data_IF_197899803894
#
_entry.id   IF_197899803894
#
_cell.length_a   1.000
_cell.length_b   1.000
_cell.length_c   1.000
_cell.angle_alpha   90.00
_cell.angle_beta   90.00
_cell.angle_gamma   90.00
#
_symmetry.space_group_name_H-M   'P 1'
#
loop_
_entity.id
_entity.type
_entity.pdbx_description
1 polymer ?
#
# COMPACT_ATOMS: atom_id res chain seq x y z
N UNK A 1 -13.70 2.70 58.16
CA UNK A 1 -13.61 1.45 57.16
C UNK A 1 -14.29 0.31 55.87
N UNK A 2 -15.74 0.71 55.90
CA UNK A 2 -16.31 0.24 55.35
C UNK A 2 -16.44 0.99 53.37
N UNK A 3 -16.76 2.11 53.53
CA UNK A 3 -16.23 3.21 52.68
C UNK A 3 -15.52 3.07 51.46
N UNK A 4 -13.46 2.68 52.13
CA UNK A 4 -12.77 2.32 51.76
C UNK A 4 -12.78 1.12 50.73
N UNK A 5 -13.88 0.23 51.47
CA UNK A 5 -13.72 -1.16 50.81
C UNK A 5 -14.41 -0.89 49.55
N UNK A 6 -15.45 -0.52 49.84
CA UNK A 6 -16.42 0.02 48.46
C UNK A 6 -15.97 0.49 47.19
N UNK A 7 -15.17 2.02 47.67
CA UNK A 7 -14.43 2.65 46.63
C UNK A 7 -13.39 1.55 45.91
N UNK A 8 -12.66 0.38 46.77
CA UNK A 8 -11.48 -0.73 46.30
C UNK A 8 -12.20 -1.87 45.44
N UNK A 9 -13.47 -2.03 45.52
CA UNK A 9 -14.65 -2.97 44.91
C UNK A 9 -15.02 -2.24 43.76
N UNK A 10 -15.03 -0.99 43.47
CA UNK A 10 -15.91 -0.10 42.70
C UNK A 10 -14.49 -0.07 41.59
N UNK A 11 -13.36 -0.02 41.93
CA UNK A 11 -12.40 0.44 41.31
C UNK A 11 -11.71 -1.09 40.44
N UNK A 12 -11.97 -2.03 41.34
CA UNK A 12 -11.26 -3.41 40.82
C UNK A 12 -12.60 -3.94 39.75
N UNK A 13 -13.90 -3.42 39.85
CA UNK A 13 -15.06 -3.64 39.09
C UNK A 13 -14.89 -2.40 37.51
N UNK A 14 -14.29 -1.16 37.55
CA UNK A 14 -14.31 -0.38 36.55
C UNK A 14 -12.97 -1.29 36.08
N UNK A 15 -11.68 -1.46 36.39
CA UNK A 15 -10.76 -2.23 35.99
C UNK A 15 -11.08 -3.22 35.25
N UNK A 16 -11.69 -4.36 35.75
CA UNK A 16 -12.61 -5.03 34.70
C UNK A 16 -13.21 -5.09 33.70
N UNK A 17 -13.78 -4.29 34.04
CA UNK A 17 -15.11 -4.12 32.52
C UNK A 17 -13.75 -2.63 31.56
N UNK A 18 -12.97 -2.28 32.06
CA UNK A 18 -11.47 -2.15 30.82
C UNK A 18 -10.50 -3.04 30.83
N UNK A 19 -10.39 -3.90 31.26
CA UNK A 19 -9.92 -4.99 31.24
C UNK A 19 -10.25 -5.82 30.30
N UNK A 20 -11.01 -5.58 29.19
CA UNK A 20 -12.15 -6.84 27.95
C UNK A 20 -12.23 -5.25 26.95
N UNK A 21 -12.11 -4.31 27.23
CA UNK A 21 -11.87 -3.33 26.05
C UNK A 21 -10.46 -3.17 25.61
N UNK A 22 -10.09 -4.48 25.12
CA UNK A 22 -8.53 -3.94 25.00
C UNK A 22 -8.92 -3.90 23.45
N UNK A 23 -7.94 -2.68 22.71
CA UNK A 23 -7.79 -2.01 21.55
C UNK A 23 -7.88 -3.30 20.78
N UNK A 24 -8.84 -3.79 19.88
CA UNK A 24 -8.72 -4.91 19.21
C UNK A 24 -7.10 -5.24 18.50
N UNK A 25 -6.66 -5.75 18.25
CA UNK A 25 -5.52 -5.57 17.09
C UNK A 25 -5.92 -6.53 16.43
N UNK A 26 -6.85 -7.44 16.01
CA UNK A 26 -7.17 -7.96 15.03
C UNK A 26 -8.27 -7.84 14.13
N UNK A 27 -7.88 -7.79 12.69
CA UNK A 27 -8.84 -7.50 11.71
C UNK A 27 -10.53 -7.97 11.83
N UNK A 28 -10.98 -7.40 11.62
CA UNK A 28 -12.57 -7.58 11.71
C UNK A 28 -13.17 -7.82 10.18
N UNK A 29 -13.42 -8.95 9.70
CA UNK A 29 -13.92 -9.21 8.21
C UNK A 29 -15.45 -9.61 8.54
N UNK A 30 -16.47 -8.73 7.74
CA UNK A 30 -17.90 -8.17 7.90
C UNK A 30 -18.28 -8.50 5.93
N UNK A 31 -19.22 -9.48 6.30
CA UNK A 31 -19.55 -9.63 4.64
C UNK A 31 -20.93 -9.15 4.89
N UNK A 32 -21.07 -8.07 3.69
CA UNK A 32 -22.15 -7.31 4.00
C UNK A 32 -23.39 -7.83 3.11
N UNK A 33 -23.51 -9.10 3.17
CA UNK A 33 -24.22 -10.00 1.88
C UNK A 33 -25.15 -9.15 1.23
N UNK A 34 -24.23 -8.25 0.60
CA UNK A 34 -25.00 -7.88 -0.60
C UNK A 34 -23.66 -8.00 -1.86
N UNK A 35 -22.71 -9.06 -1.55
CA UNK A 35 -21.47 -9.64 -2.49
C UNK A 35 -20.65 -8.70 -2.53
N UNK A 36 -20.35 -8.03 -1.01
CA UNK A 36 -19.10 -7.13 -0.75
C UNK A 36 -18.32 -7.90 0.46
N UNK A 37 -17.35 -7.27 0.81
CA UNK A 37 -16.60 -7.65 2.14
C UNK A 37 -16.03 -6.54 2.59
N UNK A 38 -15.84 -6.22 4.12
CA UNK A 38 -15.58 -5.20 4.39
C UNK A 38 -14.29 -5.53 5.49
N UNK A 39 -12.99 -5.39 5.46
CA UNK A 39 -12.02 -5.62 6.24
C UNK A 39 -11.65 -4.81 6.87
N UNK A 40 -11.64 -4.34 8.08
CA UNK A 40 -11.45 -3.52 8.94
C UNK A 40 -9.93 -3.72 9.49
N UNK A 41 -8.77 -3.12 9.17
CA UNK A 41 -7.95 -2.89 9.73
C UNK A 41 -7.61 -1.64 10.68
N UNK A 42 -7.40 -2.58 12.16
CA UNK A 42 -7.37 -1.75 13.37
C UNK A 42 -6.27 -1.32 13.46
N UNK A 43 -6.55 0.53 13.74
CA UNK A 43 -5.25 1.24 13.93
C UNK A 43 -3.47 0.76 14.75
N UNK A 44 -4.39 -0.25 15.73
CA UNK A 44 -3.06 -1.26 16.59
C UNK A 44 -2.61 -2.02 15.56
N UNK A 45 -3.00 -2.43 14.60
CA UNK A 45 -2.31 -3.09 13.87
C UNK A 45 -0.64 -2.78 13.51
N UNK A 46 0.01 -4.40 14.11
CA UNK A 46 1.69 -3.90 13.60
C UNK A 46 2.31 -3.58 12.32
N UNK A 47 1.56 -2.40 11.66
CA UNK A 47 2.17 -2.17 10.22
C UNK A 47 3.59 -1.33 10.34
N UNK A 48 4.08 -2.00 10.43
CA UNK A 48 5.97 -1.51 10.73
C UNK A 48 6.06 -0.92 9.11
N UNK A 49 6.92 0.42 8.96
CA UNK A 49 7.42 0.96 7.89
C UNK A 49 8.45 -0.03 7.09
N UNK A 50 8.17 -0.51 6.06
CA UNK A 50 9.33 -1.62 5.42
C UNK A 50 10.73 -1.40 5.07
N UNK A 51 11.53 -2.10 5.87
CA UNK A 51 12.90 -1.28 5.37
C UNK A 51 13.66 -1.78 4.34
N UNK A 52 14.17 -0.21 3.61
CA UNK A 52 14.21 -0.50 2.14
C UNK A 52 15.95 -0.07 2.48
N UNK A 53 17.02 -1.19 2.16
CA UNK A 53 18.61 -0.32 1.58
C UNK A 53 18.47 0.19 0.43
N UNK A 54 19.43 1.35 0.33
CA UNK A 54 19.62 2.34 -0.41
C UNK A 54 20.11 2.12 -2.06
N UNK A 55 20.74 0.89 -2.48
CA UNK A 55 20.80 0.54 -3.11
C UNK A 55 19.97 0.51 -3.88
N UNK A 56 18.81 -0.94 -3.62
CA UNK A 56 17.65 -1.63 -3.64
C UNK A 56 16.67 -0.67 -4.35
N UNK A 57 16.62 0.73 -3.49
CA UNK A 57 15.49 1.76 -3.37
C UNK A 57 16.20 2.45 -5.01
N UNK A 58 17.12 3.13 -5.34
CA UNK A 58 17.66 3.48 -5.98
C UNK A 58 17.93 2.87 -7.62
N UNK A 59 17.95 1.26 -7.35
CA UNK A 59 17.61 0.67 -8.80
C UNK A 59 16.56 0.58 -8.98
N UNK A 60 15.47 0.13 -8.02
CA UNK A 60 13.97 0.14 -8.48
C UNK A 60 13.82 1.59 -8.97
N UNK A 61 13.93 2.65 -8.38
CA UNK A 61 13.70 3.66 -8.71
C UNK A 61 13.97 4.37 -10.36
N UNK A 62 15.01 4.25 -10.46
CA UNK A 62 15.61 4.03 -11.68
C UNK A 62 15.09 3.25 -12.77
N UNK A 63 14.60 1.89 -12.56
CA UNK A 63 13.66 0.95 -12.70
C UNK A 63 11.96 1.64 -13.40
N UNK A 64 11.68 2.21 -12.23
CA UNK A 64 9.95 2.25 -12.33
C UNK A 64 9.78 3.58 -13.23
N UNK A 65 11.28 4.75 -13.02
CA UNK A 65 11.20 5.96 -13.88
C UNK A 65 11.49 5.57 -15.63
N UNK A 66 12.04 4.72 -15.92
CA UNK A 66 11.85 4.29 -17.34
C UNK A 66 10.78 3.89 -18.04
N UNK A 67 9.73 3.00 -16.73
CA UNK A 67 8.96 2.24 -17.41
C UNK A 67 7.59 3.68 -17.14
N UNK A 68 7.72 4.65 -16.67
CA UNK A 68 6.36 5.97 -16.89
C UNK A 68 6.77 6.49 -18.18
N UNK A 69 5.50 6.93 -18.75
CA UNK A 69 4.75 7.12 -20.25
C UNK A 69 4.27 8.82 -19.54
N UNK A 70 4.83 9.78 -19.78
CA UNK A 70 3.79 11.04 -19.62
C UNK A 70 3.34 11.09 -20.73
N UNK A 71 2.05 11.53 -20.32
CA UNK A 71 1.01 11.78 -21.22
C UNK A 71 0.72 13.23 -21.46
N UNK A 72 1.55 14.19 -22.26
CA UNK A 72 1.82 15.74 -22.27
C UNK A 72 2.31 15.77 -20.97
N UNK A 73 1.87 17.08 -20.29
CA UNK A 73 2.20 17.56 -19.04
C UNK A 73 1.91 16.80 -17.52
N UNK A 74 3.06 17.13 -16.88
CA UNK A 74 2.70 16.40 -15.99
C UNK A 74 1.76 16.12 -14.83
N UNK A 75 0.94 17.31 -15.00
CA UNK A 75 -0.24 17.25 -14.70
C UNK A 75 -1.46 16.65 -15.68
N UNK A 76 -1.47 17.07 -16.88
CA UNK A 76 -2.22 15.99 -17.41
C UNK A 76 -1.95 14.58 -17.50
N UNK A 77 -0.56 14.45 -16.98
CA UNK A 77 -0.85 12.52 -16.88
C UNK A 77 -0.94 11.96 -15.96
N UNK A 78 -1.41 12.97 -14.38
CA UNK A 78 -2.14 12.74 -13.22
C UNK A 78 -3.90 12.74 -13.45
N UNK A 79 -4.09 13.98 -14.34
CA UNK A 79 -5.63 14.21 -14.20
C UNK A 79 -6.48 13.11 -15.16
N UNK A 80 -5.42 12.34 -16.18
CA UNK A 80 -5.87 11.22 -17.17
C UNK A 80 -5.88 9.90 -16.09
N UNK A 81 -4.96 9.94 -15.41
CA UNK A 81 -4.70 8.64 -14.39
C UNK A 81 -5.77 8.20 -13.44
N UNK A 82 -6.40 9.93 -12.78
CA UNK A 82 -7.22 10.01 -12.41
C UNK A 82 -9.05 10.51 -12.28
N UNK A 83 -9.12 10.23 -14.21
CA UNK A 83 -9.85 10.41 -14.94
C UNK A 83 -10.26 11.77 -14.51
N UNK A 84 -10.05 12.82 -13.73
CA UNK A 84 -10.14 14.43 -13.69
C UNK A 84 -10.08 14.69 -15.61
N UNK A 85 -10.90 15.24 -15.84
CA UNK A 85 -11.75 15.70 -16.77
C UNK A 85 -10.18 17.35 -17.00
N UNK A 86 -9.40 17.71 -18.05
CA UNK A 86 -8.98 18.57 -18.44
C UNK A 86 -9.20 19.69 -17.75
N UNK A 87 -10.73 20.16 -17.73
CA UNK A 87 -11.05 21.64 -17.56
C UNK A 87 -11.55 21.35 -15.74
N UNK A 88 -11.62 20.62 -14.95
CA UNK A 88 -12.63 19.92 -13.67
C UNK A 88 -12.16 20.76 -12.56
N UNK A 89 -11.88 22.16 -12.88
CA UNK A 89 -12.75 23.09 -11.64
C UNK A 89 -14.21 22.21 -12.09
N UNK A 90 -15.10 22.77 -10.94
CA UNK A 90 -16.29 22.59 -11.23
C UNK A 90 -17.24 23.42 -12.86
N UNK A 91 -17.37 22.65 -13.85
CA UNK A 91 -18.02 23.26 -15.12
C UNK A 91 -19.08 22.03 -15.54
N UNK A 92 -20.09 22.55 -15.89
CA UNK A 92 -21.25 21.93 -16.52
C UNK A 92 -20.87 22.28 -18.38
N UNK A 93 -21.02 21.47 -18.81
CA UNK A 93 -20.54 21.32 -20.05
C UNK A 93 -22.55 21.47 -21.17
N UNK A 94 -22.40 22.37 -21.87
CA UNK A 94 -23.79 22.78 -22.69
C UNK A 94 -23.80 22.46 -24.03
N UNK A 95 -24.54 20.78 -24.47
CA UNK A 95 -23.71 20.80 -25.65
C UNK A 95 -24.45 21.05 -26.87
N UNK A 96 -26.02 21.40 -26.80
CA UNK A 96 -26.63 22.53 -28.03
C UNK A 96 -26.31 23.75 -28.40
N UNK A 97 -25.61 24.51 -27.15
CA UNK A 97 -24.77 25.86 -26.59
C UNK A 97 -23.37 25.86 -27.22
N UNK A 98 -22.60 25.19 -26.93
CA UNK A 98 -21.41 24.55 -26.95
C UNK A 98 -20.54 25.35 -26.07
N UNK A 99 -20.95 25.80 -24.79
CA UNK A 99 -20.47 26.44 -23.83
C UNK A 99 -20.49 25.57 -21.91
N UNK A 100 -19.22 26.17 -21.41
CA UNK A 100 -19.07 25.75 -20.41
C UNK A 100 -19.47 26.98 -19.13
N UNK A 101 -20.13 26.19 -18.34
CA UNK A 101 -20.57 26.95 -16.73
C UNK A 101 -20.16 26.12 -15.22
N UNK A 102 -19.63 27.41 -14.85
CA UNK A 102 -19.41 26.81 -13.29
C UNK A 102 -20.41 26.46 -12.85
N UNK A 103 -20.24 25.47 -12.09
CA UNK A 103 -20.84 25.45 -11.06
C UNK A 103 -21.46 26.11 -9.47
N UNK A 104 -20.17 27.05 -9.02
CA UNK A 104 -20.36 27.96 -7.65
C UNK A 104 -20.96 29.22 -7.66
N UNK A 105 -21.79 29.77 -7.00
CA UNK A 105 -22.74 31.14 -6.70
C UNK A 105 -21.10 31.95 -6.32
N UNK A 106 -20.76 32.45 -7.20
CA UNK A 106 -19.90 33.72 -6.91
C UNK A 106 -18.03 33.56 -7.86
N UNK A 107 -18.10 32.52 -8.45
CA UNK A 107 -16.49 32.74 -8.84
C UNK A 107 -17.00 33.11 -9.92
N UNK A 108 -15.62 34.73 -10.69
CA UNK A 108 -15.52 35.47 -11.63
C UNK A 108 -15.37 34.45 -12.69
N UNK A 109 -15.77 35.16 -13.72
CA UNK A 109 -15.07 34.42 -15.25
C UNK A 109 -14.33 35.03 -15.63
N UNK A 110 -13.52 34.03 -16.29
CA UNK A 110 -12.21 34.21 -17.53
C UNK A 110 -11.63 35.18 -17.96
N UNK A 111 -12.66 36.78 -17.41
CA UNK A 111 -12.56 38.10 -17.34
C UNK A 111 -11.24 39.11 -16.80
N UNK A 112 -11.48 38.53 -15.73
CA UNK A 112 -9.87 39.90 -14.67
C UNK A 112 -10.01 38.34 -14.11
N UNK A 113 -8.11 37.79 -14.32
CA UNK A 113 -7.21 37.97 -13.80
C UNK A 113 -6.91 38.96 -12.56
N UNK A 114 -7.14 38.80 -11.21
CA UNK A 114 -6.80 39.53 -10.46
C UNK A 114 -5.32 40.24 -10.51
N UNK A 115 -5.02 40.98 -10.15
CA UNK A 115 -3.49 41.67 -9.85
C UNK A 115 -2.94 40.60 -8.67
N UNK A 116 -3.34 40.11 -7.95
CA UNK A 116 -2.70 39.44 -7.16
C UNK A 116 -2.87 37.78 -7.90
N UNK A 117 -3.48 37.42 -8.70
CA UNK A 117 -3.29 36.42 -9.22
C UNK A 117 -2.05 36.27 -10.24
N UNK A 118 -1.75 37.31 -11.14
CA UNK A 118 -0.73 37.62 -11.78
C UNK A 118 0.40 37.74 -11.16
N UNK A 119 0.33 38.64 -9.79
CA UNK A 119 1.61 38.74 -9.11
C UNK A 119 1.88 37.29 -8.80
N UNK A 120 1.31 36.02 -8.26
CA UNK A 120 1.37 35.10 -8.00
C UNK A 120 1.80 34.64 -8.94
N UNK A 121 1.54 34.11 -10.10
CA UNK A 121 1.89 33.15 -11.54
C UNK A 121 3.80 33.76 -11.22
N UNK A 122 3.78 35.02 -10.97
CA UNK A 122 5.24 35.90 -11.81
C UNK A 122 6.01 35.36 -10.51
N UNK A 123 5.60 35.18 -9.32
CA UNK A 123 6.45 34.81 -8.28
C UNK A 123 6.88 33.43 -8.20
N UNK A 124 5.92 32.56 -8.68
CA UNK A 124 6.14 31.27 -9.07
C UNK A 124 7.13 30.93 -10.49
N UNK A 125 7.31 31.60 -11.49
CA UNK A 125 8.35 32.04 -12.36
C UNK A 125 9.46 32.40 -12.09
N UNK A 126 9.62 33.07 -11.26
CA UNK A 126 10.31 33.82 -10.96
C UNK A 126 11.32 32.57 -9.71
N UNK A 127 10.61 31.69 -8.99
CA UNK A 127 10.58 30.61 -8.39
C UNK A 127 11.63 29.50 -8.95
N UNK A 128 10.82 29.39 -10.18
CA UNK A 128 11.30 28.35 -11.39
C UNK A 128 12.70 28.93 -11.92
N UNK A 129 13.02 29.84 -12.35
CA UNK A 129 13.68 30.33 -12.51
C UNK A 129 15.12 30.47 -11.35
N UNK A 130 14.91 30.50 -10.31
CA UNK A 130 15.94 30.09 -9.13
C UNK A 130 16.62 28.77 -8.83
N UNK A 131 15.33 28.15 -9.25
CA UNK A 131 15.94 26.29 -8.61
C UNK A 131 16.08 25.87 -9.96
N UNK A 132 15.64 25.70 -10.85
CA UNK A 132 15.83 24.78 -12.73
C UNK A 132 16.39 25.84 -13.56
N UNK A 133 16.67 27.29 -13.40
CA UNK A 133 17.64 28.28 -14.07
C UNK A 133 16.38 28.50 -15.83
N UNK A 134 14.70 28.10 -15.33
CA UNK A 134 13.50 28.02 -16.44
C UNK A 134 12.99 28.93 -16.34
N UNK A 135 12.44 30.07 -16.53
CA UNK A 135 11.63 31.59 -16.77
C UNK A 135 10.19 30.37 -17.63
N UNK A 136 8.97 30.27 -16.28
CA UNK A 136 8.02 29.58 -17.20
C UNK A 136 7.36 28.82 -15.97
N UNK A 137 6.27 27.61 -16.81
CA UNK A 137 6.05 26.18 -15.61
C UNK A 137 7.08 25.21 -15.26
N UNK A 138 7.61 25.48 -14.54
CA UNK A 138 8.48 24.47 -14.25
C UNK A 138 8.17 23.13 -13.88
N UNK A 139 6.47 22.77 -13.04
CA UNK A 139 6.08 21.70 -12.55
C UNK A 139 5.51 21.25 -13.80
N UNK A 140 5.34 21.43 -15.10
CA UNK A 140 4.23 21.36 -15.93
C UNK A 140 3.32 21.39 -15.83
N UNK A 141 2.46 22.63 -16.34
CA UNK A 141 1.00 21.98 -15.91
C UNK A 141 0.97 22.87 -14.20
N UNK A 142 1.36 23.75 -13.80
CA UNK A 142 1.03 24.20 -12.41
C UNK A 142 0.18 25.77 -12.97
N UNK A 143 0.86 26.14 -13.97
CA UNK A 143 0.32 27.64 -14.84
C UNK A 143 -1.21 26.84 -15.54
N UNK A 144 -2.02 27.39 -15.74
CA UNK A 144 -2.99 27.54 -16.08
C UNK A 144 -3.24 28.42 -17.34
N UNK A 145 -3.03 27.67 -18.65
CA UNK A 145 -3.02 28.20 -19.64
C UNK A 145 -1.59 28.99 -19.58
N UNK A 146 -1.29 28.65 -19.18
CA UNK A 146 0.86 29.79 -19.13
C UNK A 146 0.47 30.90 -18.22
N UNK A 147 -0.81 31.17 -17.64
CA UNK A 147 -1.21 32.23 -16.88
C UNK A 147 -1.60 32.61 -15.47
N UNK A 148 -1.88 31.85 -14.71
CA UNK A 148 -2.51 31.75 -13.07
C UNK A 148 -2.43 30.80 -12.51
N UNK A 149 -2.35 30.59 -11.38
CA UNK A 149 -2.10 29.63 -10.53
C UNK A 149 -3.61 29.20 -10.04
N UNK A 150 -4.07 28.16 -10.58
CA UNK A 150 -5.32 27.96 -9.63
C UNK A 150 -4.68 27.20 -8.01
N UNK A 151 -5.53 26.20 -7.81
CA UNK A 151 -5.79 25.67 -6.12
C UNK A 151 -4.66 24.95 -6.69
N UNK A 152 -4.89 23.60 -7.50
CA UNK A 152 -4.35 22.64 -7.45
C UNK A 152 -2.46 22.82 -8.00
N UNK A 153 -2.59 23.72 -8.70
CA UNK A 153 -1.03 24.22 -8.92
C UNK A 153 -0.53 25.07 -7.87
N UNK A 154 -1.04 25.55 -6.71
CA UNK A 154 -0.61 26.22 -5.75
C UNK A 154 -0.14 25.07 -4.40
N UNK A 155 -1.28 24.22 -4.58
CA UNK A 155 -0.86 22.85 -3.84
C UNK A 155 0.22 21.93 -3.99
N UNK A 156 0.71 21.86 -5.58
CA UNK A 156 1.60 21.28 -5.74
C UNK A 156 2.86 22.03 -6.16
N UNK A 157 3.00 23.37 -5.98
CA UNK A 157 3.88 24.20 -5.70
C UNK A 157 4.35 23.86 -4.27
N UNK A 158 3.51 24.35 -3.35
CA UNK A 158 3.66 24.16 -1.82
C UNK A 158 4.52 22.58 -1.35
N UNK A 159 3.94 21.50 -2.19
CA UNK A 159 4.47 20.45 -2.43
C UNK A 159 6.02 20.08 -2.67
N UNK A 160 6.28 21.27 -3.86
CA UNK A 160 7.67 21.04 -4.46
C UNK A 160 8.35 22.00 -3.46
N UNK A 161 7.93 22.47 -2.57
CA UNK A 161 8.81 23.60 -1.73
C UNK A 161 8.89 22.96 -0.24
N UNK A 162 8.37 21.45 0.06
CA UNK A 162 8.42 20.91 1.27
C UNK A 162 9.80 20.58 1.96
N UNK A 163 10.79 20.89 1.27
CA UNK A 163 11.98 20.05 1.52
C UNK A 163 11.44 18.93 2.00
N UNK A 164 11.07 17.89 1.68
CA UNK A 164 10.89 16.44 3.00
C UNK A 164 11.58 15.84 2.22
N UNK A 165 12.12 14.75 3.36
CA UNK A 165 12.82 13.47 2.94
C UNK A 165 12.88 12.73 1.76
N UNK A 166 11.60 12.71 1.09
CA UNK A 166 10.80 12.49 0.00
C UNK A 166 11.34 12.76 -0.88
N UNK A 167 11.51 14.17 -1.25
CA UNK A 167 11.94 15.01 -2.46
C UNK A 167 13.51 14.60 -2.47
N UNK A 168 14.41 14.39 -1.26
CA UNK A 168 15.96 14.45 -1.06
C UNK A 168 15.92 12.87 -2.10
N UNK A 169 15.02 11.68 -1.33
CA UNK A 169 15.42 10.50 -1.62
C UNK A 169 15.21 10.16 -3.37
N UNK A 170 14.19 10.46 -3.62
CA UNK A 170 13.79 10.90 -4.92
C UNK A 170 15.15 11.74 -6.12
N UNK A 171 15.14 12.54 -5.67
CA UNK A 171 16.76 13.69 -6.17
C UNK A 171 17.61 12.49 -5.95
N UNK A 172 18.10 12.19 -5.31
CA UNK A 172 19.04 11.49 -5.15
C UNK A 172 19.08 10.43 -6.45
N UNK A 173 18.06 9.61 -6.23
CA UNK A 173 18.04 8.05 -6.98
C UNK A 173 17.78 8.77 -8.74
N UNK A 174 17.37 9.62 -9.16
CA UNK A 174 16.94 10.07 -10.17
C UNK A 174 17.21 11.08 -10.69
N UNK A 175 18.15 12.20 -10.04
CA UNK A 175 18.72 13.62 -10.41
C UNK A 175 19.65 13.33 -11.51
N UNK A 176 20.30 12.33 -12.51
CA UNK A 176 21.37 11.69 -13.14
C UNK A 176 20.27 11.89 -14.63
N UNK A 177 19.47 11.37 -14.03
CA UNK A 177 18.55 11.38 -15.63
C UNK A 177 17.83 12.31 -16.08
N UNK A 178 17.46 12.43 -17.90
CA UNK A 178 17.67 13.45 -18.65
C UNK A 178 16.07 14.36 -18.32
N UNK A 179 14.75 13.66 -17.93
CA UNK A 179 13.56 13.74 -17.62
C UNK A 179 13.41 13.66 -16.36
N UNK A 180 14.23 13.64 -15.22
CA UNK A 180 14.33 13.57 -14.12
C UNK A 180 13.11 14.93 -13.57
N UNK A 181 13.01 15.84 -13.66
CA UNK A 181 12.20 17.25 -13.64
C UNK A 181 10.86 17.06 -13.85
N UNK A 182 10.61 16.34 -15.21
CA UNK A 182 9.27 16.26 -15.58
C UNK A 182 8.78 14.73 -14.42
N UNK A 183 9.25 13.79 -14.63
CA UNK A 183 9.36 12.60 -13.58
C UNK A 183 8.72 13.15 -12.25
N UNK A 184 9.81 13.84 -11.07
CA UNK A 184 9.32 14.42 -10.07
C UNK A 184 7.95 14.90 -9.94
N UNK A 185 7.69 16.25 -10.92
CA UNK A 185 6.70 16.78 -11.14
C UNK A 185 5.32 16.07 -11.10
N UNK A 186 5.51 15.03 -12.13
CA UNK A 186 4.41 13.94 -12.51
C UNK A 186 3.89 13.26 -10.93
N UNK A 187 4.96 12.95 -9.90
CA UNK A 187 4.73 12.11 -9.48
C UNK A 187 4.21 13.51 -8.18
N UNK A 188 4.63 14.73 -7.36
CA UNK A 188 4.15 15.79 -7.49
C UNK A 188 2.46 15.99 -7.43
N UNK A 189 2.15 16.16 -8.92
CA UNK A 189 0.84 16.00 -9.09
C UNK A 189 0.12 14.93 -9.11
N UNK A 190 0.43 13.51 -8.66
CA UNK A 190 -0.61 12.19 -8.94
C UNK A 190 -0.20 12.58 -7.49
N UNK A 191 0.60 12.75 -6.52
CA UNK A 191 0.19 12.68 -5.06
C UNK A 191 -0.98 13.91 -4.71
N UNK A 192 -0.62 15.11 -5.06
CA UNK A 192 -1.40 16.23 -4.73
C UNK A 192 -3.19 15.62 -5.06
N UNK A 193 -3.23 15.04 -6.10
CA UNK A 193 -4.78 14.95 -6.60
C UNK A 193 -4.91 13.81 -5.73
N UNK A 194 -4.06 12.97 -5.37
CA UNK A 194 -4.69 11.62 -4.84
C UNK A 194 -4.96 12.09 -3.06
N UNK A 195 -4.47 12.91 -2.75
CA UNK A 195 -4.31 13.22 -1.38
C UNK A 195 -5.80 14.51 -1.67
N UNK A 196 -5.84 15.51 -2.54
CA UNK A 196 -7.63 15.73 -2.45
C UNK A 196 -8.46 15.27 -2.38
N UNK A 197 -8.48 13.89 -3.43
CA UNK A 197 -9.73 12.69 -2.99
C UNK A 197 -9.31 12.32 -2.22
N UNK A 198 -9.02 12.08 -1.34
CA UNK A 198 -8.38 11.56 0.32
C UNK A 198 -8.87 12.47 0.86
N UNK A 199 -9.21 13.72 0.71
CA UNK A 199 -9.39 14.79 2.14
C UNK A 199 -10.97 15.04 1.86
N UNK A 200 -11.19 15.30 0.62
CA UNK A 200 -12.44 15.53 0.10
C UNK A 200 -13.24 14.19 -0.08
N UNK A 201 -13.29 12.83 0.04
CA UNK A 201 -14.01 11.87 -0.24
C UNK A 201 -14.03 11.15 1.09
N UNK A 202 -14.50 10.27 1.93
CA UNK A 202 -14.80 9.99 3.08
C UNK A 202 -14.08 8.25 2.82
N UNK A 203 -14.72 8.28 1.40
CA UNK A 203 -14.58 6.56 0.76
C UNK A 203 -14.03 7.09 -0.57
N UNK A 204 -12.63 6.87 -0.59
CA UNK A 204 -12.20 6.86 -1.87
C UNK A 204 -11.69 5.95 -2.86
N UNK A 205 -12.39 6.40 -4.04
CA UNK A 205 -12.43 5.30 -5.54
C UNK A 205 -11.13 4.07 -5.33
N UNK A 206 -11.49 3.45 -6.41
CA UNK A 206 -10.78 2.11 -6.51
C UNK A 206 -8.88 2.53 -6.55
N UNK A 207 -8.88 3.66 -7.84
CA UNK A 207 -7.35 3.78 -8.10
C UNK A 207 -6.56 4.26 -6.86
N UNK A 208 -7.18 5.41 -5.90
CA UNK A 208 -7.19 5.69 -4.29
C UNK A 208 -7.21 4.92 -3.53
N UNK A 209 -7.65 4.12 -3.52
CA UNK A 209 -7.64 2.81 -2.35
C UNK A 209 -7.02 1.82 -2.59
N UNK A 210 -6.07 1.27 -3.77
CA UNK A 210 -5.22 0.76 -4.06
C UNK A 210 -3.72 1.11 -3.55
N UNK A 211 -3.73 2.55 -4.13
CA UNK A 211 -2.53 3.11 -3.67
C UNK A 211 -2.35 3.50 -2.29
N UNK A 212 -3.70 3.70 -1.62
CA UNK A 212 -3.32 4.58 -0.08
C UNK A 212 -3.21 3.14 0.54
N UNK A 213 -4.09 1.61 0.31
CA UNK A 213 -3.68 0.49 0.96
C UNK A 213 -2.48 0.10 0.67
N UNK A 214 -1.74 -0.02 -0.40
CA UNK A 214 -0.24 -0.14 -0.70
C UNK A 214 0.68 0.36 0.06
N UNK A 215 0.20 2.09 0.29
CA UNK A 215 1.02 2.89 1.01
C UNK A 215 1.26 2.33 2.87
N UNK A 216 -0.15 2.01 3.46
CA UNK A 216 -0.57 1.67 4.41
C UNK A 216 0.30 0.32 4.80
N UNK A 217 0.95 -0.84 4.02
CA UNK A 217 0.97 -1.65 4.05
C UNK A 217 2.81 -1.57 4.21
N UNK A 218 2.97 -0.61 3.57
CA UNK A 218 4.42 -0.16 3.06
C UNK A 218 4.85 0.78 4.28
N UNK A 219 4.00 1.63 4.74
CA UNK A 219 5.00 2.91 5.55
C UNK A 219 3.77 2.85 6.68
N UNK A 220 2.89 2.19 6.91
CA UNK A 220 2.19 2.11 8.30
C UNK A 220 0.88 2.62 8.40
N UNK A 221 0.26 3.38 9.42
CA UNK A 221 -0.87 3.61 9.53
C UNK A 221 -0.56 5.06 10.08
N UNK A 222 0.46 5.29 10.89
CA UNK A 222 0.88 6.66 11.54
C UNK A 222 1.05 7.20 10.81
N UNK A 223 1.69 6.89 9.85
CA UNK A 223 2.69 7.69 8.55
C UNK A 223 1.69 8.47 7.76
N UNK A 224 0.41 7.59 7.39
CA UNK A 224 -0.99 8.05 6.50
C UNK A 224 -1.60 9.17 7.08
N UNK A 225 -1.53 8.48 8.24
CA UNK A 225 -2.99 9.51 9.37
C UNK A 225 -2.26 10.68 9.10
N UNK A 226 -0.95 10.89 9.99
CA UNK A 226 -0.10 11.78 9.59
C UNK A 226 0.04 13.08 8.58
N UNK A 227 0.13 12.52 7.36
CA UNK A 227 0.32 12.56 6.30
C UNK A 227 -1.39 13.49 5.68
N UNK A 228 -2.47 12.77 5.74
CA UNK A 228 -3.46 13.19 5.50
C UNK A 228 -4.10 14.47 6.29
N UNK A 229 -3.80 14.49 7.78
CA UNK A 229 -4.14 15.49 8.47
C UNK A 229 -3.48 16.83 7.83
N UNK A 230 -1.92 16.11 8.26
CA UNK A 230 -0.62 17.33 7.32
C UNK A 230 -1.53 17.95 5.99
N UNK A 231 -1.74 17.55 5.26
CA UNK A 231 -2.24 17.58 4.01
C UNK A 231 -3.65 18.59 4.01
N UNK A 232 -4.61 18.16 5.10
CA UNK A 232 -5.50 19.05 5.29
C UNK A 232 -5.05 20.39 5.92
N UNK A 233 -4.05 20.52 6.77
CA UNK A 233 -3.54 21.71 7.20
C UNK A 233 -2.79 22.59 6.40
N UNK A 234 -1.68 22.08 5.25
CA UNK A 234 -1.91 22.20 3.91
C UNK A 234 -2.53 23.15 3.30
N UNK A 235 -3.65 22.57 2.64
CA UNK A 235 -4.75 23.03 2.04
C UNK A 235 -4.96 24.29 2.43
N UNK A 236 -5.82 24.35 3.46
CA UNK A 236 -6.75 25.34 4.48
C UNK A 236 -5.19 26.88 4.06
N UNK A 237 -3.94 26.34 4.91
CA UNK A 237 -3.33 27.40 4.61
C UNK A 237 -2.57 27.77 3.22
N UNK A 238 -2.97 27.32 2.18
CA UNK A 238 -2.66 27.33 1.07
C UNK A 238 -3.99 27.84 0.46
N UNK A 239 -5.02 27.94 0.54
CA UNK A 239 -6.00 28.81 -0.09
C UNK A 239 -6.37 30.01 0.97
N UNK A 240 -5.71 30.63 1.91
CA UNK A 240 -5.44 31.54 2.35
C UNK A 240 -4.21 32.13 2.19
N UNK A 241 -3.23 31.58 1.70
CA UNK A 241 -1.85 32.56 1.18
C UNK A 241 -2.41 33.58 0.01
N UNK A 242 -1.63 34.80 0.51
CA UNK A 242 -1.41 35.60 -0.73
C UNK A 242 0.31 35.93 -0.83
N UNK A 243 0.97 35.59 -0.60
CA UNK A 243 2.44 35.83 -0.62
C UNK A 243 3.05 34.20 -0.55
N UNK A 244 4.33 34.49 -1.56
CA UNK A 244 5.01 33.08 -1.36
C UNK A 244 5.27 32.71 0.04
N UNK A 245 5.93 33.27 0.74
CA UNK A 245 6.25 32.94 1.88
C UNK A 245 5.34 32.13 2.76
N UNK A 246 4.13 32.72 3.15
CA UNK A 246 2.77 31.80 3.17
C UNK A 246 2.73 30.27 2.76
N UNK A 247 3.29 29.69 1.40
CA UNK A 247 2.61 28.78 0.86
C UNK A 247 4.25 28.38 0.98
N UNK A 248 5.65 28.55 0.99
CA UNK A 248 6.66 28.12 1.37
C UNK A 248 6.51 27.57 2.89
N UNK A 249 5.84 27.85 3.36
CA UNK A 249 6.06 27.79 5.28
C UNK A 249 4.84 27.24 5.36
N UNK A 250 3.82 26.93 4.61
CA UNK A 250 2.95 25.80 4.38
C UNK A 250 3.23 24.49 4.15
N UNK A 251 4.26 24.86 2.87
CA UNK A 251 5.37 23.70 2.03
C UNK A 251 5.88 22.93 3.35
N UNK A 252 7.10 23.55 3.46
CA UNK A 252 7.66 23.51 4.60
C UNK A 252 7.14 22.58 5.96
N UNK A 253 6.11 23.03 6.45
CA UNK A 253 5.41 22.26 7.92
C UNK A 253 5.16 21.12 7.19
N UNK A 254 4.07 20.99 5.86
CA UNK A 254 3.85 19.52 5.18
C UNK A 254 5.01 18.52 5.18
N UNK A 255 6.14 18.93 4.88
CA UNK A 255 7.29 17.82 4.33
C UNK A 255 8.04 17.76 5.71
N UNK A 256 7.54 18.09 6.67
CA UNK A 256 7.67 17.13 8.25
C UNK A 256 6.95 15.95 9.15
N UNK A 257 5.64 16.08 7.91
CA UNK A 257 4.77 15.09 8.12
C UNK A 257 5.12 13.43 8.04
N UNK A 258 6.80 13.10 7.02
CA UNK A 258 6.72 12.11 6.53
C UNK A 258 8.34 11.90 7.28
N UNK A 259 8.23 10.94 7.54
CA UNK A 259 10.12 10.50 8.65
C UNK A 259 11.31 9.93 7.57
N UNK A 260 12.52 10.00 7.79
CA UNK A 260 13.25 9.47 6.68
C UNK A 260 12.99 7.66 6.82
N UNK A 261 12.60 7.16 7.89
CA UNK A 261 12.34 5.84 7.38
C UNK A 261 11.63 5.24 6.43
N UNK A 262 10.47 6.37 6.32
CA UNK A 262 9.26 5.86 5.65
C UNK A 262 9.74 6.22 4.00
N UNK A 263 10.78 7.65 3.93
CA UNK A 263 10.57 8.01 2.95
C UNK A 263 10.90 6.89 1.41
N UNK A 264 11.80 6.31 1.45
CA UNK A 264 12.36 5.82 0.17
C UNK A 264 10.78 4.28 -0.23
N UNK A 265 10.29 4.39 0.86
CA UNK A 265 9.19 3.01 0.45
C UNK A 265 7.89 3.93 0.38
N UNK A 266 7.99 5.46 0.51
CA UNK A 266 6.84 6.57 -0.02
C UNK A 266 7.25 6.60 -1.30
N UNK A 267 8.53 7.30 -1.63
CA UNK A 267 9.16 7.56 -2.96
C UNK A 267 9.11 6.75 -3.88
N UNK A 268 9.15 5.72 -3.62
CA UNK A 268 9.02 4.43 -4.83
C UNK A 268 7.78 3.79 -4.98
N UNK A 269 6.81 3.92 -3.94
CA UNK A 269 5.45 3.94 -4.22
C UNK A 269 4.48 4.50 -5.15
N UNK A 270 5.31 6.04 -4.81
CA UNK A 270 4.67 7.03 -5.68
C UNK A 270 5.08 7.15 -7.36
N UNK A 271 6.58 6.64 -7.36
CA UNK A 271 6.63 6.70 -8.93
C UNK A 271 6.24 5.44 -9.16
N UNK A 272 6.19 4.20 -8.41
CA UNK A 272 5.27 2.86 -9.04
C UNK A 272 3.50 3.46 -9.12
N UNK A 273 3.06 4.63 -9.04
CA UNK A 273 1.85 4.82 -9.52
C UNK A 273 1.68 5.61 -10.44
N UNK A 274 2.89 6.65 -10.73
CA UNK A 274 2.70 7.57 -11.88
C UNK A 274 2.22 7.16 -12.82
N UNK A 275 1.23 7.76 -13.72
CA UNK A 275 0.94 7.21 -15.20
C UNK A 275 0.22 5.59 -14.97
N UNK A 276 -0.40 5.19 -13.83
CA UNK A 276 -0.60 3.86 -14.03
C UNK A 276 -2.18 4.10 -13.48
N UNK A 277 -2.57 2.44 -14.04
CA UNK A 277 -4.15 2.44 -13.62
C UNK A 277 -4.10 1.50 -12.00
N UNK A 278 -5.43 1.52 -11.72
CA UNK A 278 -5.33 0.89 -10.42
C UNK A 278 -4.61 -0.51 -10.36
N UNK A 279 -5.34 -1.59 -11.59
CA UNK A 279 -5.08 -2.59 -11.84
C UNK A 279 -3.17 -3.27 -12.43
N UNK A 280 -3.03 -1.71 -12.89
CA UNK A 280 -1.23 -1.96 -13.01
C UNK A 280 -0.68 -1.74 -11.87
N UNK A 281 -1.10 -0.81 -11.33
CA UNK A 281 0.03 -0.36 -10.03
C UNK A 281 -0.33 -1.60 -8.88
N UNK A 282 -1.46 -2.13 -8.76
CA UNK A 282 -1.71 -3.68 -7.92
C UNK A 282 -0.53 -4.68 -8.72
N UNK A 283 -0.32 -4.58 -9.60
CA UNK A 283 0.17 -6.03 -10.19
C UNK A 283 1.58 -5.38 -9.90
N UNK A 284 2.12 -4.53 -10.13
CA UNK A 284 3.42 -3.96 -9.92
C UNK A 284 3.98 -4.28 -8.35
N UNK A 285 3.19 -3.94 -7.22
CA UNK A 285 3.33 -4.17 -5.55
C UNK A 285 3.68 -5.51 -5.58
N UNK A 286 3.97 -6.58 -5.75
CA UNK A 286 4.29 -8.08 -5.42
C UNK A 286 6.18 -7.90 -6.30
N UNK A 287 6.67 -6.92 -7.47
CA UNK A 287 7.84 -6.67 -7.82
C UNK A 287 8.86 -5.55 -7.37
N UNK A 288 8.26 -4.85 -6.19
CA UNK A 288 8.22 -4.01 -5.64
C UNK A 288 9.71 -4.56 -4.54
N UNK A 289 10.73 -4.18 -4.00
CA UNK A 289 11.18 -3.90 -2.67
C UNK A 289 10.60 -4.24 -1.65
N UNK A 290 11.22 -4.82 -0.91
CA UNK A 290 10.01 -5.06 0.04
C UNK A 290 9.08 -5.40 0.39
N UNK A 291 8.16 -6.15 -0.74
CA UNK A 291 7.25 -6.50 -0.89
C UNK A 291 7.16 -7.75 -0.11
N UNK A 292 7.47 -8.64 0.01
CA UNK A 292 7.74 -9.86 0.92
C UNK A 292 7.47 -9.28 2.32
N UNK A 293 7.98 -8.45 2.76
CA UNK A 293 7.39 -7.86 4.20
C UNK A 293 6.17 -7.25 4.55
N UNK A 294 5.80 -6.73 3.02
CA UNK A 294 4.34 -5.94 2.97
C UNK A 294 3.79 -6.92 3.15
N UNK A 295 3.79 -8.24 2.47
CA UNK A 295 2.75 -9.62 1.95
C UNK A 295 2.47 -9.96 3.67
N UNK A 296 3.65 -10.53 4.19
CA UNK A 296 3.45 -10.84 5.76
C UNK A 296 3.19 -10.04 6.44
N UNK A 297 3.09 -8.58 6.28
CA UNK A 297 2.08 -8.02 6.98
C UNK A 297 0.67 -7.62 6.88
N UNK A 298 0.33 -7.81 5.42
CA UNK A 298 -0.64 -7.96 5.02
C UNK A 298 -1.53 -8.79 5.43
N UNK A 299 -0.81 -10.44 5.43
CA UNK A 299 -1.44 -11.58 5.81
C UNK A 299 -1.54 -11.38 7.58
N UNK A 300 -0.62 -11.37 8.26
CA UNK A 300 -0.73 -11.52 9.70
C UNK A 300 -1.63 -10.35 10.29
N UNK A 301 -1.15 -9.18 9.66
CA UNK A 301 -2.03 -8.06 10.50
C UNK A 301 -3.50 -7.44 10.53
N UNK A 302 -3.76 -7.60 8.43
CA UNK A 302 -4.45 -7.32 8.08
C UNK A 302 -5.76 -7.83 7.79
N UNK A 303 -5.57 -9.42 7.92
CA UNK A 303 -6.30 -10.52 6.93
C UNK A 303 -6.39 -10.17 5.36
N UNK A 304 -5.19 -9.85 4.65
CA UNK A 304 -5.29 -9.24 3.41
C UNK A 304 -4.62 -10.21 2.69
N UNK A 305 -4.72 -11.02 1.59
CA UNK A 305 -3.46 -11.30 0.80
C UNK A 305 -3.21 -10.32 -0.43
N UNK A 306 -1.99 -9.75 -0.88
CA UNK A 306 -1.91 -8.98 -1.82
C UNK A 306 -2.28 -9.19 -3.48
N UNK A 307 -2.55 -10.39 -3.79
CA UNK A 307 -3.20 -10.66 -5.22
C UNK A 307 -4.54 -10.25 -4.94
N UNK A 308 -5.39 -9.42 -3.61
CA UNK A 308 -6.63 -8.93 -3.35
C UNK A 308 -5.86 -7.72 -3.44
N UNK A 309 -5.23 -7.02 -3.73
CA UNK A 309 -5.07 -5.70 -3.91
C UNK A 309 -5.71 -4.98 -5.31
N UNK A 310 -5.84 -5.83 -6.35
CA UNK A 310 -6.31 -5.83 -7.13
C UNK A 310 -7.69 -5.38 -7.22
N UNK A 311 -8.42 -5.94 -6.80
CA UNK A 311 -9.77 -5.85 -6.09
C UNK A 311 -10.29 -5.02 -5.41
N UNK A 312 -9.47 -4.30 -4.49
CA UNK A 312 -9.79 -3.58 -3.51
C UNK A 312 -10.46 -2.29 -4.38
N UNK A 313 -11.72 -2.23 -3.91
CA UNK A 313 -12.73 -0.89 -4.60
C UNK A 313 -12.57 0.78 -3.72
N UNK A 314 -12.61 0.29 -2.51
CA UNK A 314 -12.57 1.01 -1.37
C UNK A 314 -11.37 0.90 -0.41
N UNK A 315 -11.06 2.46 0.29
CA UNK A 315 -10.59 3.02 1.83
C UNK A 315 -11.32 3.72 2.31
N UNK A 316 -11.47 3.70 3.72
CA UNK A 316 -11.92 5.00 4.40
C UNK A 316 -11.13 4.46 5.51
N UNK A 317 -10.38 5.69 5.79
CA UNK A 317 -9.87 6.24 7.03
C UNK A 317 -10.41 6.63 8.28
N UNK A 318 -10.86 5.61 9.61
CA UNK A 318 -11.39 6.29 10.07
C UNK A 318 -10.56 6.46 11.93
N UNK A 319 -10.64 7.07 12.52
CA UNK A 319 -10.28 7.07 14.06
C UNK A 319 -9.61 5.80 14.95
N UNK A 320 -10.29 4.98 14.33
CA UNK A 320 -10.12 3.40 15.02
C UNK A 320 -9.29 2.45 13.99
N UNK A 321 -8.67 2.61 12.93
CA UNK A 321 -8.19 2.46 11.98
C UNK A 321 -8.46 2.23 10.49
N UNK A 322 -8.65 1.34 9.37
CA UNK A 322 -8.65 1.64 7.95
C UNK A 322 -9.77 0.41 7.96
N UNK A 323 -10.73 1.08 6.70
CA UNK A 323 -11.50 -0.25 6.21
C UNK A 323 -11.35 0.09 4.81
N UNK A 324 -11.34 -1.56 4.55
CA UNK A 324 -11.05 -1.68 3.25
C UNK A 324 -12.65 -2.26 2.35
N UNK A 325 -12.75 -2.05 1.60
CA UNK A 325 -13.73 -2.57 0.83
C UNK A 325 -13.50 -3.61 -0.72
N UNK A 326 -14.33 -5.08 -0.76
CA UNK A 326 -13.64 -5.41 -1.84
C UNK A 326 -14.72 -6.26 -2.04
N UNK A 327 -14.94 -7.06 -3.29
CA UNK A 327 -15.85 -8.25 -3.54
C UNK A 327 -15.53 -9.26 -3.34
N UNK A 328 -16.71 -9.71 -2.63
CA UNK A 328 -16.73 -10.92 -1.52
C UNK A 328 -16.35 -12.27 -2.57
N UNK A 329 -16.21 -12.26 -3.58
CA UNK A 329 -15.76 -13.20 -4.85
C UNK A 329 -14.37 -13.24 -5.07
N UNK A 330 -13.49 -11.84 -4.37
CA UNK A 330 -12.59 -11.55 -4.73
C UNK A 330 -11.46 -11.80 -3.23
N UNK A 331 -12.11 -11.93 -2.11
CA UNK A 331 -12.16 -12.35 -0.54
C UNK A 331 -12.00 -14.06 -0.36
N UNK A 332 -12.84 -14.15 -1.26
CA UNK A 332 -13.41 -15.83 -1.64
C UNK A 332 -12.18 -16.09 -2.55
N UNK A 333 -11.58 -15.84 -3.69
CA UNK A 333 -10.76 -15.93 -4.49
C UNK A 333 -9.46 -16.01 -4.07
N UNK A 334 -9.28 -14.76 -2.93
CA UNK A 334 -8.02 -14.64 -2.36
C UNK A 334 -7.90 -15.96 -1.10
N UNK A 335 -9.37 -16.37 -0.28
CA UNK A 335 -9.07 -16.89 0.65
C UNK A 335 -9.18 -18.48 0.20
N UNK A 336 -9.62 -19.05 -1.09
CA UNK A 336 -9.78 -20.29 -1.85
C UNK A 336 -8.71 -20.63 -2.99
N UNK A 337 -7.27 -20.07 -2.22
CA UNK A 337 -6.59 -20.95 -3.20
C UNK A 337 -6.94 -22.33 -3.32
N UNK A 338 -7.21 -23.00 -4.09
CA UNK A 338 -7.96 -23.79 -4.73
C UNK A 338 -7.74 -25.07 -3.19
N UNK A 339 -9.32 -24.66 -2.14
CA UNK A 339 -9.70 -25.62 -1.13
C UNK A 339 -11.30 -26.11 -1.29
N UNK A 340 -10.98 -27.31 -2.37
CA UNK A 340 -12.35 -28.21 -1.79
C UNK A 340 -12.16 -28.31 -0.60
N UNK A 341 -12.83 -28.42 0.56
CA UNK A 341 -12.97 -29.41 1.99
C UNK A 341 -12.98 -30.71 1.42
N UNK A 342 -12.37 -31.54 0.52
CA UNK A 342 -12.12 -32.69 0.14
C UNK A 342 -11.64 -33.15 1.68
N UNK A 343 -12.06 -34.81 1.96
CA UNK A 343 -11.58 -35.10 3.22
C UNK A 343 -10.08 -35.53 2.85
N UNK A 344 -9.38 -35.23 3.77
CA UNK A 344 -7.85 -35.20 3.96
C UNK A 344 -7.43 -36.61 3.69
N UNK A 345 -7.86 -37.26 2.02
CA UNK A 345 -6.98 -38.70 1.52
C UNK A 345 -6.94 -38.39 0.33
N UNK A 346 -6.04 -38.81 -0.35
CA UNK A 346 -4.95 -39.30 -1.42
C UNK A 346 -4.00 -38.51 -1.98
N UNK A 347 -3.95 -36.98 -1.87
CA UNK A 347 -2.68 -36.28 -2.22
C UNK A 347 -2.04 -35.77 -0.88
N UNK A 348 -0.56 -36.25 -0.99
CA UNK A 348 0.15 -35.73 -0.13
C UNK A 348 1.08 -34.22 -0.31
N UNK A 349 0.70 -33.34 0.96
CA UNK A 349 1.41 -32.47 1.02
C UNK A 349 2.39 -32.21 1.72
N UNK A 350 3.34 -31.16 1.02
CA UNK A 350 4.61 -31.23 2.09
C UNK A 350 4.64 -30.66 3.21
N UNK A 351 4.28 -29.05 2.78
CA UNK A 351 4.32 -28.34 4.24
C UNK A 351 2.54 -28.55 4.38
N UNK A 352 2.15 -28.53 6.01
CA UNK A 352 0.80 -29.30 5.90
C UNK A 352 -0.61 -28.26 5.99
N UNK A 353 -1.65 -28.67 5.64
CA UNK A 353 -2.61 -27.72 5.93
C UNK A 353 -3.63 -28.30 7.12
N UNK A 354 -2.97 -29.51 7.96
CA UNK A 354 -4.19 -29.91 8.66
C UNK A 354 -3.50 -29.82 10.31
N UNK A 355 -2.75 -28.83 10.66
CA UNK A 355 -1.99 -28.69 12.19
C UNK A 355 -2.06 -26.88 12.35
N UNK A 356 -3.46 -26.64 12.56
CA UNK A 356 -4.29 -25.33 13.21
C UNK A 356 -4.38 -24.73 14.47
N UNK A 357 -4.46 -26.01 15.19
CA UNK A 357 -4.63 -26.30 16.74
C UNK A 357 -3.83 -27.11 17.57
N UNK A 358 -3.31 -27.92 17.45
CA UNK A 358 -2.97 -29.07 17.99
C UNK A 358 -1.44 -28.65 18.21
N UNK A 359 -0.52 -28.86 19.61
CA UNK A 359 0.33 -29.14 19.85
C UNK A 359 1.18 -30.31 19.99
N UNK A 360 0.94 -31.01 19.52
CA UNK A 360 0.75 -32.63 20.13
C UNK A 360 2.15 -33.50 19.31
N UNK A 361 2.72 -32.62 17.99
CA UNK A 361 3.69 -32.67 17.26
C UNK A 361 4.96 -31.55 17.43
N UNK A 362 4.83 -30.71 17.90
CA UNK A 362 5.83 -29.45 18.16
C UNK A 362 4.70 -28.23 17.32
N UNK A 363 3.80 -28.43 16.96
CA UNK A 363 2.70 -27.36 16.38
C UNK A 363 2.23 -26.13 16.65
N UNK A 364 1.62 -25.12 16.71
CA UNK A 364 0.79 -25.57 15.55
C UNK A 364 1.64 -25.40 14.18
N UNK A 365 1.40 -26.50 13.38
CA UNK A 365 2.55 -26.14 11.99
C UNK A 365 1.57 -25.35 11.04
N UNK A 366 0.55 -25.46 10.53
CA UNK A 366 -0.41 -24.90 9.39
C UNK A 366 -0.10 -22.95 9.19
N UNK A 367 -0.22 -22.74 10.68
CA UNK A 367 0.45 -21.38 11.00
C UNK A 367 1.66 -20.54 10.22
N UNK A 368 2.81 -21.20 10.75
CA UNK A 368 3.87 -21.42 10.79
C UNK A 368 4.21 -21.85 9.20
N UNK A 369 3.93 -22.98 8.61
CA UNK A 369 3.97 -22.34 6.90
C UNK A 369 3.28 -21.94 6.06
N UNK A 370 2.06 -21.31 6.45
CA UNK A 370 1.16 -20.37 5.95
C UNK A 370 1.55 -19.27 5.99
N UNK A 371 2.58 -18.56 7.02
CA UNK A 371 3.68 -17.20 7.13
C UNK A 371 4.87 -17.73 5.76
N UNK A 372 5.33 -18.57 5.70
CA UNK A 372 6.24 -18.56 4.68
C UNK A 372 5.70 -18.47 3.15
N UNK A 373 4.52 -19.51 3.14
CA UNK A 373 4.17 -19.20 2.15
C UNK A 373 3.38 -17.86 1.22
N UNK A 374 2.95 -17.13 2.41
CA UNK A 374 2.40 -15.70 2.38
C UNK A 374 4.00 -14.61 1.44
N UNK A 375 4.76 -15.28 2.08
CA UNK A 375 6.23 -14.76 1.13
C UNK A 375 6.05 -14.27 0.10
N UNK A 376 6.09 -15.57 -0.44
CA UNK A 376 6.12 -15.78 -1.61
C UNK A 376 4.50 -15.70 -2.47
N UNK A 377 3.27 -15.23 -1.94
CA UNK A 377 2.23 -15.29 -2.31
C UNK A 377 1.37 -16.25 -3.09
N UNK A 378 2.03 -17.40 -2.36
CA UNK A 378 1.57 -18.57 -2.41
C UNK A 378 0.35 -18.60 -1.08
N UNK A 379 -0.64 -20.26 -1.39
CA UNK A 379 -1.14 -20.70 -0.65
C UNK A 379 -0.90 -22.21 -0.12
N UNK A 380 -1.04 -22.87 0.85
CA UNK A 380 -0.40 -24.02 1.34
C UNK A 380 -1.61 -25.01 0.17
N UNK A 381 -2.44 -24.80 -0.86
CA UNK A 381 -3.33 -25.15 -1.73
C UNK A 381 -2.41 -25.19 -3.08
N UNK A 382 -1.31 -24.32 -3.41
CA UNK A 382 -0.41 -24.25 -4.09
C UNK A 382 -0.29 -25.48 -5.04
N UNK A 383 -0.74 -26.20 -5.81
CA UNK A 383 0.13 -27.22 -6.68
C UNK A 383 1.68 -27.74 -6.69
N UNK A 384 2.30 -26.26 -6.46
CA UNK A 384 4.00 -26.76 -5.69
C UNK A 384 3.89 -27.32 -4.90
N UNK A 385 2.87 -27.91 -3.79
CA UNK A 385 2.89 -28.25 -1.99
C UNK A 385 2.62 -29.62 -2.28
N UNK A 386 2.06 -29.95 -3.54
CA UNK A 386 1.52 -31.15 -3.75
C UNK A 386 2.19 -32.36 -4.49
N UNK A 387 2.17 -33.50 -3.84
CA UNK A 387 3.14 -34.51 -4.91
C UNK A 387 2.26 -35.86 -4.59
N UNK A 388 2.38 -36.75 -5.93
CA UNK A 388 1.69 -38.18 -5.89
C UNK A 388 2.94 -38.76 -4.49
N UNK A 389 2.36 -39.23 -3.69
CA UNK A 389 3.28 -40.30 -3.02
C UNK A 389 2.35 -41.55 -2.64
N UNK A 390 2.53 -42.76 -2.82
CA UNK A 390 2.36 -43.83 -2.78
C UNK A 390 2.71 -44.25 -1.40
N UNK A 391 1.42 -45.07 -0.96
CA UNK A 391 1.75 -45.41 0.79
C UNK A 391 2.00 -44.79 1.79
N UNK A 392 1.86 -43.30 1.49
CA UNK A 392 1.59 -42.17 2.60
C UNK A 392 0.49 -42.48 3.95
N UNK A 393 1.49 -42.55 5.56
CA UNK A 393 1.11 -42.42 6.47
C UNK A 393 1.16 -41.22 7.27
N UNK A 394 0.08 -40.67 7.62
CA UNK A 394 -0.49 -39.41 8.35
C UNK A 394 -0.82 -39.56 9.98
N UNK A 395 -0.80 -38.60 11.17
CA UNK A 395 -0.14 -37.64 10.95
C UNK A 395 1.25 -37.26 11.18
N UNK A 396 2.00 -36.90 10.51
CA UNK A 396 3.88 -36.31 10.54
C UNK A 396 4.02 -35.99 11.80
N UNK A 397 5.57 -36.88 12.32
CA UNK A 397 5.93 -36.13 13.39
C UNK A 397 6.68 -34.77 13.47
N UNK A 398 6.99 -34.03 14.76
CA UNK A 398 7.55 -33.06 14.67
C UNK A 398 8.69 -32.81 13.99
N UNK A 399 9.81 -33.70 13.90
CA UNK A 399 10.81 -33.92 12.78
C UNK A 399 10.54 -33.71 11.37
N UNK A 400 9.28 -34.22 11.36
CA UNK A 400 9.26 -33.85 9.23
C UNK A 400 8.96 -32.65 9.36
N UNK A 401 7.76 -32.11 10.32
CA UNK A 401 7.69 -30.72 10.33
C UNK A 401 8.74 -29.64 10.29
N UNK A 402 9.90 -29.75 11.14
CA UNK A 402 10.99 -29.06 11.37
C UNK A 402 12.47 -29.00 10.19
N UNK A 403 12.03 -29.97 9.60
CA UNK A 403 13.02 -30.01 8.45
C UNK A 403 12.25 -29.29 7.61
N UNK A 404 11.01 -29.42 7.05
CA UNK A 404 9.77 -28.70 5.87
C UNK A 404 10.44 -27.48 6.22
N UNK A 405 9.88 -27.18 7.46
CA UNK A 405 10.26 -25.41 8.07
C UNK A 405 11.04 -24.70 8.15
N UNK A 406 12.37 -25.40 8.12
CA UNK A 406 13.53 -25.06 7.88
C UNK A 406 14.21 -24.81 6.41
N UNK A 407 13.75 -26.00 5.58
CA UNK A 407 13.93 -25.78 4.21
C UNK A 407 13.20 -24.74 3.46
N UNK A 408 12.26 -24.52 3.61
CA UNK A 408 11.30 -23.62 3.29
C UNK A 408 12.05 -21.85 3.74
N UNK A 409 12.06 -21.71 5.32
CA UNK A 409 12.45 -20.73 5.60
C UNK A 409 13.81 -20.50 5.50
N UNK A 410 14.49 -20.90 5.12
CA UNK A 410 15.95 -20.63 4.80
C UNK A 410 15.92 -20.15 3.33
N UNK A 411 15.24 -20.98 2.59
CA UNK A 411 15.16 -20.62 1.26
C UNK A 411 14.16 -19.05 0.66
N UNK A 412 13.74 -19.22 1.51
CA UNK A 412 12.94 -17.60 1.64
C UNK A 412 13.30 -16.70 2.60
N UNK A 413 14.59 -17.19 3.28
CA UNK A 413 14.90 -15.96 4.61
C UNK A 413 15.12 -14.96 3.75
N UNK A 414 16.37 -14.80 2.53
CA UNK A 414 16.78 -13.97 1.56
C UNK A 414 16.36 -13.22 0.63
N UNK A 415 14.82 -13.68 0.46
CA UNK A 415 14.18 -12.92 -0.79
C UNK A 415 13.72 -11.59 -0.46
N UNK A 416 13.60 -10.55 -1.42
CA UNK A 416 13.63 -9.16 -0.85
C UNK A 416 12.01 -8.89 -2.11
N UNK A 417 11.52 -9.71 -2.57
CA UNK A 417 10.52 -9.56 -3.73
C UNK A 417 9.44 -10.62 -3.32
N UNK A 418 8.01 -10.82 -3.32
CA UNK A 418 7.26 -11.84 -3.70
C UNK A 418 7.45 -12.90 -5.07
N UNK A 419 8.43 -12.09 -6.36
CA UNK A 419 8.44 -13.42 -7.03
C UNK A 419 10.12 -13.98 -7.05
N UNK A 420 10.75 -13.36 -5.99
CA UNK A 420 11.67 -14.01 -6.18
C UNK A 420 11.80 -14.93 -4.49
N UNK A 421 11.00 -14.76 -3.81
CA UNK A 421 10.51 -15.44 -2.33
C UNK A 421 9.73 -16.69 -3.47
N UNK A 422 8.49 -16.52 -4.50
CA UNK A 422 8.10 -17.85 -4.99
C UNK A 422 8.82 -18.49 -5.98
N UNK A 423 9.80 -17.32 -6.57
CA UNK A 423 10.76 -18.80 -7.48
C UNK A 423 11.80 -19.92 -6.30
N UNK A 424 12.24 -19.27 -5.31
CA UNK A 424 12.99 -20.21 -4.49
C UNK A 424 11.95 -20.76 -3.46
N UNK A 425 11.07 -20.45 -3.39
CA UNK A 425 10.18 -21.27 -2.67
C UNK A 425 9.47 -22.67 -3.64
N UNK A 426 9.62 -22.46 -5.16
CA UNK A 426 8.89 -23.56 -5.79
C UNK A 426 9.98 -24.58 -5.94
N UNK A 427 11.43 -23.49 -5.68
CA UNK A 427 12.99 -24.61 -5.96
C UNK A 427 12.62 -25.47 -4.87
N UNK A 428 12.45 -24.86 -4.04
CA UNK A 428 12.94 -25.55 -2.39
C UNK A 428 11.96 -26.55 -2.68
N UNK A 429 10.34 -26.58 -2.55
CA UNK A 429 9.26 -27.43 -2.51
C UNK A 429 9.51 -28.37 -3.38
N UNK A 430 9.94 -28.11 -4.82
CA UNK A 430 9.99 -29.55 -5.75
C UNK A 430 11.74 -30.22 -5.05
N UNK A 431 12.91 -29.98 -4.20
CA UNK A 431 13.67 -30.49 -4.13
C UNK A 431 13.23 -31.42 -2.92
N UNK A 432 12.79 -30.56 -1.86
CA UNK A 432 11.63 -31.90 -1.05
C UNK A 432 11.14 -32.59 -1.58
N UNK A 433 10.13 -32.31 -2.75
CA UNK A 433 9.25 -33.24 -3.32
C UNK A 433 10.66 -34.28 -3.46
N UNK A 434 11.53 -34.05 -4.30
CA UNK A 434 12.61 -34.76 -4.61
C UNK A 434 12.62 -36.09 -3.65
N UNK A 435 13.26 -35.36 -2.98
CA UNK A 435 13.50 -36.34 -1.52
C UNK A 435 12.38 -36.78 -1.01
N UNK A 436 11.30 -36.24 -0.66
CA UNK A 436 10.11 -37.07 -0.14
C UNK A 436 9.74 -38.75 -0.98
N UNK A 437 9.70 -38.17 -2.33
CA UNK A 437 9.48 -39.14 -3.00
C UNK A 437 10.63 -40.61 -3.30
N UNK A 438 12.41 -39.87 -3.16
CA UNK A 438 12.84 -40.96 -3.06
C UNK A 438 13.21 -42.35 -2.26
N UNK A 439 13.10 -43.69 -2.53
CA UNK A 439 13.12 -44.16 -1.74
C UNK A 439 14.67 -44.64 -0.83
N UNK A 440 14.06 -44.39 0.63
CA UNK A 440 15.87 -43.98 1.66
C UNK A 440 16.07 -43.14 2.25
N UNK A 441 15.70 -41.91 1.59
CA UNK A 441 16.06 -40.70 1.85
C UNK A 441 15.24 -40.35 3.35
N UNK A 442 15.80 -39.56 4.48
CA UNK A 442 14.86 -39.26 5.85
C UNK A 442 13.54 -38.84 5.32
N UNK A 443 13.27 -37.67 4.62
CA UNK A 443 11.81 -37.57 4.43
C UNK A 443 11.43 -38.35 4.15
N UNK A 444 11.77 -39.41 3.32
CA UNK A 444 10.24 -40.85 1.95
C UNK A 444 10.71 -41.86 3.54
N UNK A 445 11.50 -42.18 4.74
CA UNK A 445 11.61 -43.03 5.91
C UNK A 445 11.00 -43.07 6.51
N UNK A 446 10.49 -40.88 7.18
CA UNK A 446 9.44 -40.52 7.55
C UNK A 446 7.91 -40.65 7.15
N UNK A 447 7.65 -40.63 6.13
CA UNK A 447 6.08 -40.28 5.03
C UNK A 447 5.86 -42.01 4.84
N UNK A 448 6.79 -42.71 4.94
CA UNK A 448 6.18 -44.46 4.21
C UNK A 448 6.62 -45.19 5.03
N UNK A 449 7.13 -45.11 6.38
CA UNK A 449 6.78 -46.06 7.65
C UNK A 449 5.75 -45.78 8.23
N UNK A 450 5.13 -47.00 8.92
CA UNK A 450 4.19 -47.19 9.91
C UNK A 450 4.99 -47.14 11.23
N UNK A 451 4.33 -46.02 12.26
CA UNK A 451 4.78 -45.65 13.21
C UNK A 451 4.68 -47.49 13.86
N UNK A 452 5.93 -47.85 14.65
CA UNK A 452 5.94 -48.85 15.63
C UNK A 452 4.72 -48.56 16.52
N UNK A 453 3.80 -50.23 16.37
CA UNK A 453 2.71 -49.84 17.00
C UNK A 453 2.79 -49.86 19.14
#
# INVERSE_FOLDING_TARGET
>A
MILRMLWRLNALIVAFLVACSGISRIPVVEDTGQGEVIVHIPRAADLQPVVLEEEEFEQAMRQLAREVRLTGTPRQTAERMFQIDPQSGNYLYLPRDRKLVPTGLGEPWDGTLTKADLEMAERYRVWCQRVHTFYGDCLGGALVGGRYLDMHGRYVWALALSKSPVLDEMKKALGGMVEFRALMSAALFTFGYMLVILALNPVAPALVAVVGLGMLLYVGYDTIHNLVMGWLELMDAVKAATSFEHIRDAGERFGKSIGRESARAFAMLLMAAVGRTAHQFAARVPTLPGSAQAAMQAESQAAIRLPALGAVEEIALTTEGVNVTMPATAVAMAARGGGSKAPCVETHHIATICNDKSTARGGQWTPRFRRIFARAGMTLDDPANRMPLLGHYGPHPERYHQIVHKELADATAACRSVAACRARLKEALKELAKEIATPGTELNRIVTRQPPR
#
